data_IF_811488059929
#
_entry.id   IF_811488059929
#
_cell.length_a   1.000
_cell.length_b   1.000
_cell.length_c   1.000
_cell.angle_alpha   90.00
_cell.angle_beta   90.00
_cell.angle_gamma   90.00
#
_symmetry.space_group_name_H-M   'P 1'
#
loop_
_entity.id
_entity.type
_entity.pdbx_description
1 polymer ?
#
# COMPACT_ATOMS: atom_id res chain seq x y z
N UNK A 1 -5.48 14.76 -31.99
CA UNK A 1 -4.27 15.90 -32.76
C UNK A 1 -2.49 15.74 -32.38
N UNK A 2 -2.02 14.51 -33.22
CA UNK A 2 -0.66 14.42 -32.68
C UNK A 2 0.39 15.69 -32.78
N UNK A 3 0.06 16.58 -33.59
CA UNK A 3 1.04 18.13 -33.91
C UNK A 3 1.16 19.06 -32.99
N UNK A 4 0.03 18.98 -31.70
CA UNK A 4 0.35 20.50 -30.77
C UNK A 4 1.12 20.44 -30.16
N UNK A 5 1.99 19.44 -29.61
CA UNK A 5 3.25 19.71 -29.00
C UNK A 5 4.20 20.03 -29.53
N UNK A 6 4.75 21.04 -29.34
CA UNK A 6 6.24 21.52 -29.55
C UNK A 6 7.18 20.73 -28.69
N UNK A 7 8.03 20.48 -29.68
CA UNK A 7 9.31 20.03 -28.93
C UNK A 7 9.77 20.18 -27.16
N UNK A 8 9.46 21.34 -27.38
CA UNK A 8 10.25 22.27 -25.59
C UNK A 8 9.21 21.00 -24.56
N UNK A 9 7.64 20.74 -25.28
CA UNK A 9 6.76 20.61 -24.13
C UNK A 9 7.52 19.03 -23.35
N UNK A 10 8.06 18.23 -24.72
CA UNK A 10 8.44 17.00 -24.53
C UNK A 10 10.12 17.21 -23.21
N UNK A 11 11.10 17.83 -23.46
CA UNK A 11 11.91 18.64 -22.47
C UNK A 11 11.25 18.57 -21.44
N UNK A 12 10.20 19.78 -21.15
CA UNK A 12 9.83 20.09 -19.90
C UNK A 12 9.00 18.91 -19.24
N UNK A 13 8.45 18.02 -19.69
CA UNK A 13 7.63 16.77 -19.28
C UNK A 13 8.64 15.93 -18.32
N UNK A 14 10.13 16.16 -18.82
CA UNK A 14 11.28 15.01 -17.95
C UNK A 14 10.90 15.68 -16.37
N UNK A 15 11.18 16.75 -15.82
CA UNK A 15 11.33 17.00 -14.61
C UNK A 15 9.99 16.59 -13.89
N UNK A 16 8.58 16.69 -14.01
CA UNK A 16 7.71 16.00 -13.27
C UNK A 16 7.95 14.63 -13.46
N UNK A 17 8.17 13.93 -14.75
CA UNK A 17 8.29 12.76 -14.73
C UNK A 17 9.72 12.06 -14.09
N UNK A 18 10.10 12.83 -13.64
CA UNK A 18 11.59 12.11 -12.86
C UNK A 18 11.13 12.52 -11.06
N UNK A 19 10.26 13.57 -10.76
CA UNK A 19 9.58 13.63 -9.74
C UNK A 19 8.45 12.44 -8.86
N UNK A 20 7.85 12.38 -9.82
CA UNK A 20 6.94 11.33 -10.15
C UNK A 20 7.42 9.89 -9.67
N UNK A 21 8.40 9.65 -10.48
CA UNK A 21 9.66 8.51 -10.82
C UNK A 21 10.34 8.48 -9.03
N UNK A 22 10.34 9.31 -8.60
CA UNK A 22 11.00 9.08 -7.26
C UNK A 22 10.24 8.97 -6.35
N UNK A 23 8.38 9.49 -6.24
CA UNK A 23 7.66 9.43 -5.75
C UNK A 23 7.33 7.68 -5.80
N UNK A 24 7.30 7.25 -6.97
CA UNK A 24 6.71 5.82 -6.78
C UNK A 24 7.48 4.66 -6.54
N UNK A 25 8.97 5.15 -6.58
CA UNK A 25 9.97 4.37 -5.94
C UNK A 25 9.95 4.20 -4.77
N UNK A 26 9.58 5.19 -3.82
CA UNK A 26 9.33 5.47 -2.74
C UNK A 26 7.82 4.10 -1.88
N UNK A 27 7.21 4.91 -2.55
CA UNK A 27 5.32 4.47 -2.57
C UNK A 27 5.27 3.31 -2.99
N UNK A 28 5.59 2.72 -3.62
CA UNK A 28 5.94 1.28 -3.69
C UNK A 28 6.69 0.61 -3.31
N UNK A 29 7.90 0.85 -2.99
CA UNK A 29 8.61 -0.10 -2.11
C UNK A 29 8.31 -0.37 -0.71
N UNK A 30 7.83 0.76 -0.32
CA UNK A 30 7.20 0.64 1.10
C UNK A 30 6.32 0.26 0.95
N UNK A 31 4.99 0.03 0.33
CA UNK A 31 3.68 -1.13 0.00
C UNK A 31 4.54 -2.37 -0.35
N UNK A 32 5.34 -2.93 -0.81
CA UNK A 32 5.90 -4.05 -1.42
C UNK A 32 6.53 -4.79 0.39
N UNK A 33 7.30 -3.93 0.56
CA UNK A 33 8.26 -4.07 2.22
C UNK A 33 6.82 -4.50 3.22
N UNK A 34 6.49 -3.78 3.07
CA UNK A 34 5.06 -4.14 4.19
C UNK A 34 4.31 -5.36 4.13
N UNK A 35 3.82 -5.61 2.75
CA UNK A 35 3.19 -7.05 2.43
C UNK A 35 3.94 -8.11 2.73
N UNK A 36 5.15 -7.76 2.28
CA UNK A 36 6.18 -8.83 2.03
C UNK A 36 6.91 -9.19 3.51
N UNK A 37 6.65 -8.65 4.70
CA UNK A 37 7.20 -8.58 5.85
C UNK A 37 7.49 -9.73 6.38
N UNK A 38 8.58 -10.50 6.99
CA UNK A 38 8.73 -11.35 7.28
C UNK A 38 8.33 -12.50 8.42
N UNK A 39 7.38 -11.47 9.10
CA UNK A 39 6.26 -11.81 10.56
C UNK A 39 4.92 -12.44 10.05
N UNK A 40 4.30 -12.44 8.51
CA UNK A 40 3.74 -13.20 7.84
C UNK A 40 3.95 -14.58 7.52
N UNK A 41 4.99 -15.08 7.39
CA UNK A 41 5.22 -16.11 6.93
C UNK A 41 4.45 -16.32 5.81
N UNK A 42 4.92 -15.96 4.80
CA UNK A 42 4.72 -15.90 3.59
C UNK A 42 5.56 -17.20 2.64
N UNK A 43 5.17 -17.98 2.05
CA UNK A 43 5.31 -19.29 1.38
C UNK A 43 6.67 -18.89 0.14
N UNK A 44 5.93 -17.47 -0.45
CA UNK A 44 7.08 -17.15 -1.36
C UNK A 44 7.75 -16.65 -1.19
N UNK A 45 8.94 -16.59 -1.75
CA UNK A 45 10.23 -15.36 -1.59
C UNK A 45 9.19 -14.20 -1.94
N UNK A 46 10.09 -13.08 -1.25
CA UNK A 46 10.10 -11.64 -1.40
C UNK A 46 10.45 -11.49 -2.77
N UNK A 47 9.58 -10.81 -3.88
CA UNK A 47 9.93 -10.59 -4.87
C UNK A 47 9.51 -8.65 -5.56
N UNK A 48 10.61 -8.24 -4.62
CA UNK A 48 10.49 -6.93 -4.79
C UNK A 48 10.77 -6.11 -6.63
N UNK A 49 11.83 -6.56 -6.80
CA UNK A 49 12.10 -6.33 -8.29
C UNK A 49 11.40 -6.59 -9.36
N UNK A 50 10.63 -8.01 -9.35
CA UNK A 50 9.61 -8.17 -10.10
C UNK A 50 8.56 -7.36 -9.78
N UNK A 51 7.45 -7.03 -8.55
CA UNK A 51 6.61 -5.99 -8.75
C UNK A 51 6.97 -4.83 -9.03
N UNK A 52 8.54 -4.15 -8.92
CA UNK A 52 8.84 -2.65 -9.51
C UNK A 52 8.68 -2.98 -11.22
N UNK A 53 9.25 -3.93 -11.66
CA UNK A 53 9.32 -4.29 -13.04
C UNK A 53 7.90 -4.16 -13.42
N UNK A 54 6.96 -4.57 -12.91
CA UNK A 54 5.88 -4.93 -13.30
C UNK A 54 4.55 -3.36 -13.30
N UNK A 55 5.22 -3.22 -12.37
CA UNK A 55 5.04 -1.70 -11.96
C UNK A 55 5.14 -0.46 -13.10
N UNK A 56 6.38 -0.80 -13.49
CA UNK A 56 7.24 0.44 -14.79
C UNK A 56 6.68 -0.05 -15.82
N UNK A 57 6.07 -1.21 -16.13
CA UNK A 57 5.22 -1.85 -16.98
C UNK A 57 4.15 -1.28 -17.46
N UNK A 58 3.25 -1.23 -16.56
CA UNK A 58 2.05 -0.76 -16.03
C UNK A 58 2.08 0.73 -16.35
N UNK A 59 2.73 1.78 -15.90
CA UNK A 59 3.23 3.00 -16.27
C UNK A 59 3.43 3.08 -17.61
N UNK A 60 4.08 2.60 -18.02
CA UNK A 60 4.32 2.70 -19.57
C UNK A 60 3.27 2.11 -20.23
N UNK A 61 2.54 1.46 -20.40
CA UNK A 61 1.04 1.09 -20.65
C UNK A 61 0.09 2.12 -20.61
N UNK A 62 -0.18 2.96 -18.87
CA UNK A 62 -1.05 3.86 -18.94
C UNK A 62 -0.85 5.00 -19.51
N UNK A 63 0.85 5.30 -19.71
CA UNK A 63 1.33 7.00 -20.79
C UNK A 63 0.94 6.44 -22.23
N UNK A 64 1.18 5.44 -22.67
CA UNK A 64 0.51 5.09 -24.15
C UNK A 64 -1.05 5.04 -24.43
N UNK A 65 -1.91 5.10 -23.41
CA UNK A 65 -3.13 5.08 -23.64
C UNK A 65 -3.68 6.89 -22.74
N UNK A 66 -2.79 7.21 -22.39
CA UNK A 66 -2.97 8.94 -21.85
C UNK A 66 -3.77 8.78 -20.61
N UNK A 67 -3.94 7.23 -20.14
CA UNK A 67 -5.07 7.14 -18.75
C UNK A 67 -3.57 7.62 -17.14
N UNK A 68 -3.61 8.48 -16.05
CA UNK A 68 -3.18 8.39 -15.20
C UNK A 68 -2.67 7.55 -14.74
N UNK A 69 -0.95 7.40 -14.13
CA UNK A 69 -0.40 6.34 -13.45
C UNK A 69 -1.06 5.83 -12.25
N UNK A 70 -1.20 4.75 -11.88
CA UNK A 70 -1.44 4.03 -10.96
C UNK A 70 -0.34 3.21 -10.26
N UNK A 71 -0.16 3.75 -8.61
CA UNK A 71 0.70 3.14 -7.97
C UNK A 71 0.32 2.09 -6.98
N UNK A 72 0.77 1.59 -6.02
CA UNK A 72 0.72 0.59 -5.31
C UNK A 72 0.46 1.36 -3.58
N UNK A 73 -0.61 0.87 -3.37
CA UNK A 73 -1.48 1.56 -2.21
C UNK A 73 -0.58 1.38 -0.75
N UNK A 74 -0.46 2.33 -0.37
CA UNK A 74 1.04 1.63 1.12
C UNK A 74 -0.12 1.28 1.94
N UNK A 75 -1.52 1.75 2.43
CA UNK A 75 -2.21 1.10 3.39
C UNK A 75 -3.10 -0.39 3.34
N UNK A 76 -3.56 -0.08 1.92
CA UNK A 76 -4.17 -0.93 1.34
C UNK A 76 -3.85 -2.65 1.00
N UNK A 77 -2.41 -2.38 0.63
CA UNK A 77 -1.47 -3.65 0.45
C UNK A 77 -1.23 -4.38 1.52
N UNK A 78 -1.12 -3.79 2.84
CA UNK A 78 -0.58 -4.33 4.14
C UNK A 78 -1.82 -4.59 4.48
N UNK A 79 -2.97 -3.77 4.46
CA UNK A 79 -4.01 -4.27 5.42
C UNK A 79 -4.73 -6.08 4.96
N UNK A 80 -4.81 -5.77 3.35
CA UNK A 80 -5.05 -7.19 2.60
C UNK A 80 -4.71 -8.37 2.80
N UNK A 81 -2.82 -8.35 3.21
CA UNK A 81 -2.32 -9.14 3.51
C UNK A 81 -2.64 -9.80 5.20
N UNK A 82 -2.59 -8.55 6.33
CA UNK A 82 -3.73 -8.82 7.43
C UNK A 82 -4.74 -9.24 7.30
N UNK A 83 -5.57 -8.95 6.13
CA UNK A 83 -7.03 -9.56 6.60
C UNK A 83 -6.95 -11.21 6.16
N UNK A 84 -5.92 -11.60 5.52
CA UNK A 84 -5.83 -13.19 5.04
C UNK A 84 -4.83 -13.38 5.76
N UNK A 85 -4.30 -12.89 7.05
CA UNK A 85 -3.52 -13.45 8.11
C UNK A 85 -3.92 -14.68 9.23
N UNK A 86 -3.61 -15.36 9.63
CA UNK A 86 -3.97 -16.33 10.40
C UNK A 86 -3.22 -16.15 11.85
N UNK A 87 -4.49 -15.94 12.77
CA UNK A 87 -3.66 -15.25 13.94
C UNK A 87 -3.75 -16.65 15.07
N UNK A 88 -2.60 -16.78 16.15
CA UNK A 88 -2.55 -17.39 16.88
C UNK A 88 -2.66 -16.79 18.29
N UNK A 89 -3.20 -17.29 19.01
CA UNK A 89 -2.77 -16.52 20.78
C UNK A 89 -2.25 -17.49 21.09
N UNK A 90 -0.46 -17.20 21.53
CA UNK A 90 0.81 -17.59 22.08
C UNK A 90 0.47 -17.36 23.57
N UNK A 91 0.88 -17.78 24.18
CA UNK A 91 1.07 -17.50 25.90
C UNK A 91 2.57 -17.22 26.01
N UNK A 92 3.02 -15.91 26.10
CA UNK A 92 4.51 -15.72 26.31
C UNK A 92 4.59 -16.67 27.82
N UNK A 93 5.85 -17.72 27.82
CA UNK A 93 6.18 -18.35 29.07
C UNK A 93 6.72 -17.92 29.91
N UNK A 94 7.08 -16.37 29.82
CA UNK A 94 7.83 -15.78 31.13
C UNK A 94 7.20 -14.61 31.22
N UNK A 95 5.96 -14.10 30.56
CA UNK A 95 5.31 -13.21 31.07
C UNK A 95 3.21 -13.46 31.63
N UNK A 96 3.50 -14.89 30.98
CA UNK A 96 1.55 -15.48 30.74
C UNK A 96 1.13 -14.49 30.09
N UNK A 97 1.34 -13.63 29.59
CA UNK A 97 0.47 -12.30 28.73
C UNK A 97 0.61 -13.52 27.19
N UNK A 98 -0.83 -13.17 26.75
CA UNK A 98 -1.37 -13.67 25.83
C UNK A 98 -0.45 -12.62 24.68
N UNK A 99 -0.31 -12.91 23.58
CA UNK A 99 -0.16 -12.04 22.28
C UNK A 99 -0.44 -13.19 21.13
N UNK A 100 -0.84 -11.98 20.22
CA UNK A 100 -1.38 -12.84 19.21
C UNK A 100 -0.26 -12.58 18.00
N UNK A 101 0.31 -13.90 17.52
CA UNK A 101 1.25 -13.80 16.66
C UNK A 101 0.55 -14.28 15.84
N UNK A 102 1.03 -14.13 13.89
CA UNK A 102 1.33 -14.51 12.62
C UNK A 102 1.26 -15.57 12.45
N UNK A 103 0.55 -16.62 12.41
CA UNK A 103 0.90 -18.12 12.34
C UNK A 103 1.65 -18.39 10.30
N UNK A 104 0.59 -17.51 9.46
CA UNK A 104 0.55 -17.55 7.89
C UNK A 104 -0.20 -16.64 7.07
N UNK A 105 -0.27 -16.39 6.31
CA UNK A 105 -1.07 -16.04 5.78
C UNK A 105 -1.00 -16.59 4.35
N UNK A 106 -2.99 -16.95 4.01
CA UNK A 106 -3.63 -17.21 2.99
C UNK A 106 -3.14 -16.84 1.66
N UNK A 107 -2.47 -17.16 1.26
CA UNK A 107 -2.15 -17.15 -0.38
C UNK A 107 -2.63 -17.47 -1.57
N UNK A 108 -3.70 -16.29 -1.28
CA UNK A 108 -4.81 -16.26 -2.46
C UNK A 108 -4.40 -15.74 -4.14
N UNK A 109 -4.89 -16.26 -4.78
CA UNK A 109 -5.22 -15.40 -6.07
C UNK A 109 -6.68 -14.61 -6.56
N UNK A 110 -7.54 -15.34 -5.50
CA UNK A 110 -9.21 -15.14 -5.91
C UNK A 110 -9.53 -14.04 -5.65
N UNK A 111 -8.60 -12.95 -4.11
CA UNK A 111 -9.02 -12.03 -3.78
C UNK A 111 -8.36 -10.95 -4.39
N UNK A 112 -7.72 -11.02 -4.90
CA UNK A 112 -7.11 -10.01 -5.74
C UNK A 112 -8.17 -9.77 -7.44
N UNK A 113 -8.14 -10.87 -7.89
CA UNK A 113 -9.31 -11.32 -8.96
C UNK A 113 -10.41 -10.43 -8.59
N UNK A 114 -10.82 -10.78 -7.78
CA UNK A 114 -12.53 -10.29 -7.10
C UNK A 114 -12.00 -8.78 -7.05
N UNK A 115 -11.08 -8.30 -6.43
CA UNK A 115 -10.77 -6.87 -5.93
C UNK A 115 -10.88 -6.00 -7.58
N UNK A 116 -10.33 -6.46 -8.56
CA UNK A 116 -9.90 -5.92 -9.20
C UNK A 116 -11.94 -6.20 -10.42
N UNK A 117 -11.46 -7.24 -10.63
CA UNK A 117 -13.92 -7.78 -11.13
C UNK A 117 -14.21 -5.91 -10.70
N UNK A 118 -13.92 -6.32 -8.89
CA UNK A 118 -14.98 -5.12 -8.25
C UNK A 118 -15.01 -3.94 -8.82
N UNK A 119 -13.66 -3.47 -8.94
CA UNK A 119 -13.10 -2.29 -9.53
C UNK A 119 -13.26 -1.78 -10.77
N UNK A 120 -13.77 -3.03 -11.72
CA UNK A 120 -14.38 -2.71 -12.84
C UNK A 120 -15.81 -2.56 -13.07
N UNK A 121 -16.40 -2.99 -11.95
CA UNK A 121 -17.84 -3.61 -11.74
C UNK A 121 -18.47 -1.29 -10.99
N UNK A 122 -17.19 -1.05 -10.65
CA UNK A 122 -17.74 0.36 -9.95
C UNK A 122 -18.07 1.23 -11.30
N UNK A 123 -17.64 1.23 -12.39
CA UNK A 123 -18.05 1.56 -13.46
C UNK A 123 -19.59 1.59 -13.38
N UNK A 124 -20.45 0.59 -13.58
CA UNK A 124 -21.85 0.51 -13.28
C UNK A 124 -22.37 1.24 -12.10
N UNK A 125 -21.83 1.04 -11.02
CA UNK A 125 -22.66 1.74 -9.88
C UNK A 125 -22.08 3.35 -9.48
N UNK A 126 -21.18 3.76 -10.58
CA UNK A 126 -20.63 5.11 -10.09
C UNK A 126 -21.41 6.37 -10.03
N UNK A 127 -22.82 6.11 -10.50
CA UNK A 127 -23.79 7.04 -9.90
C UNK A 127 -23.93 6.59 -8.53
N UNK A 128 -24.52 5.57 -7.74
CA UNK A 128 -24.39 5.07 -6.27
C UNK A 128 -23.37 5.76 -5.35
N UNK A 129 -21.93 5.47 -5.96
CA UNK A 129 -20.43 6.13 -5.41
C UNK A 129 -20.71 7.55 -5.21
N UNK A 130 -21.56 8.45 -6.59
CA UNK A 130 -21.62 9.59 -6.30
C UNK A 130 -22.42 10.09 -4.88
N UNK A 131 -23.03 9.60 -4.25
CA UNK A 131 -23.71 9.75 -3.41
C UNK A 131 -23.28 9.04 -1.77
N UNK A 132 -22.10 8.69 -1.85
CA UNK A 132 -21.35 8.69 -0.56
C UNK A 132 -20.52 9.45 -0.64
N UNK A 133 -21.25 10.56 1.13
CA UNK A 133 -20.48 11.67 1.52
C UNK A 133 -19.17 11.81 1.76
N UNK A 134 -18.60 12.82 1.26
CA UNK A 134 -16.71 13.04 0.96
C UNK A 134 -16.49 12.94 2.81
N UNK A 135 -17.31 12.82 3.62
CA UNK A 135 -16.73 12.76 4.98
C UNK A 135 -16.53 11.21 5.29
N UNK A 136 -17.04 10.19 5.00
CA UNK A 136 -16.84 8.81 5.14
C UNK A 136 -15.45 8.71 4.17
N UNK A 137 -14.49 9.30 2.96
CA UNK A 137 -13.63 9.09 2.63
C UNK A 137 -12.68 9.29 3.77
N UNK A 138 -12.68 10.94 3.95
CA UNK A 138 -11.94 11.61 4.92
C UNK A 138 -11.62 10.98 6.04
N UNK A 139 -12.55 10.18 6.49
CA UNK A 139 -12.68 9.23 8.10
C UNK A 139 -12.08 7.73 7.55
N UNK A 140 -11.98 7.65 6.76
CA UNK A 140 -11.55 6.02 5.92
C UNK A 140 -9.63 6.44 5.70
N UNK A 141 -9.58 7.24 5.15
CA UNK A 141 -7.85 7.72 5.16
C UNK A 141 -7.23 8.68 7.06
N UNK A 142 -8.61 9.29 8.00
CA UNK A 142 -7.91 9.51 8.50
C UNK A 142 -7.37 8.11 9.63
N UNK A 143 -8.52 6.93 9.65
CA UNK A 143 -8.37 6.01 9.79
C UNK A 143 -7.56 4.85 9.57
N UNK A 144 -7.14 5.36 8.38
CA UNK A 144 -5.94 4.35 7.81
C UNK A 144 -4.13 4.95 8.25
N UNK A 145 -4.24 6.74 8.43
CA UNK A 145 -3.27 7.01 9.04
C UNK A 145 -3.22 6.85 10.30
N UNK A 146 -3.95 6.64 11.37
CA UNK A 146 -3.62 6.64 12.44
C UNK A 146 -3.45 4.98 12.81
N UNK A 147 -3.59 4.03 12.18
CA UNK A 147 -3.64 2.91 12.07
C UNK A 147 -2.62 2.42 11.71
N UNK A 148 -1.54 3.29 10.67
CA UNK A 148 -0.53 3.35 10.43
C UNK A 148 0.61 3.63 10.99
N UNK A 149 0.27 4.37 12.47
CA UNK A 149 1.76 4.32 13.44
C UNK A 149 1.76 2.99 14.25
N UNK A 150 0.95 2.17 14.57
CA UNK A 150 1.00 1.06 14.61
C UNK A 150 2.27 0.12 14.32
N UNK A 151 2.83 -0.20 15.28
CA UNK A 151 4.18 -0.71 14.90
C UNK A 151 5.58 -0.37 13.98
N UNK A 152 5.04 1.07 14.43
CA UNK A 152 5.55 2.32 13.46
C UNK A 152 7.07 2.46 14.49
N UNK A 153 8.14 2.39 13.92
CA UNK A 153 9.40 2.15 15.12
C UNK A 153 9.85 3.85 15.38
N UNK A 154 9.94 4.81 14.39
CA UNK A 154 9.65 6.03 14.20
C UNK A 154 8.97 6.40 15.69
N UNK A 155 7.66 6.28 15.08
CA UNK A 155 6.10 6.63 16.18
C UNK A 155 6.50 6.12 17.83
N UNK A 156 7.24 5.00 17.84
CA UNK A 156 7.38 4.26 19.39
C UNK A 156 8.84 5.23 19.56
N UNK A 157 9.90 5.20 18.99
CA UNK A 157 10.84 6.05 19.30
C UNK A 157 10.59 7.88 19.94
N UNK A 158 9.57 8.11 19.20
CA UNK A 158 9.25 9.70 19.28
C UNK A 158 8.44 9.31 20.77
N UNK A 159 7.68 8.62 21.63
CA UNK A 159 6.78 8.15 22.38
C UNK A 159 8.19 7.90 23.70
N UNK A 160 9.23 7.43 23.01
CA UNK A 160 10.42 6.89 24.21
C UNK A 160 10.66 8.32 24.38
N UNK A 161 11.32 9.43 23.63
CA UNK A 161 11.54 10.76 24.05
C UNK A 161 10.96 11.49 25.06
N UNK A 162 9.17 11.09 24.88
CA UNK A 162 8.50 12.04 25.44
C UNK A 162 8.34 11.43 26.99
N UNK A 163 8.79 10.17 27.17
CA UNK A 163 8.64 9.15 28.79
C UNK A 163 9.70 9.33 29.02
N UNK A 164 9.19 9.55 30.58
CA UNK A 164 10.35 9.76 31.26
C UNK A 164 11.59 8.76 31.54
N UNK A 165 12.99 9.23 31.61
CA UNK A 165 14.10 8.12 31.67
C UNK A 165 13.70 6.96 32.51
N UNK A 166 12.64 7.08 33.99
CA UNK A 166 12.88 5.88 34.35
C UNK A 166 12.06 4.98 33.90
N UNK A 167 11.46 4.79 32.72
CA UNK A 167 10.48 4.54 32.40
C UNK A 167 10.45 3.24 30.75
N UNK A 168 12.33 4.23 30.35
CA UNK A 168 12.83 3.57 29.18
C UNK A 168 13.61 1.89 29.24
#
# INVERSE_FOLDING_TARGET
QPNILAGWHIGAAIIPAFLLTILFFFDHNVSSLLSQDPRFHLIKPAAYSLDFLVLGAIVVLTGIFGVPPGNGLIPQAPLHVRALATLEVVKDPLSGERREEFRGVLETRWSNLLQSAAILFTFLIYIVLGTIPQGVLYGIFLFMGITGFDGNSLWTRLWLLITQPDLR
#
